data_IF_782915954477
#
_entry.id   IF_782915954477
#
_cell.length_a   1.000
_cell.length_b   1.000
_cell.length_c   1.000
_cell.angle_alpha   90.00
_cell.angle_beta   90.00
_cell.angle_gamma   90.00
#
_symmetry.space_group_name_H-M   'P 1'
#
loop_
_entity.id
_entity.type
_entity.pdbx_description
1 polymer ?
#
# COMPACT_ATOMS: atom_id res chain seq x y z
N UNK A 1 10.28 6.68 -20.04
CA UNK A 1 11.83 6.59 -19.31
C UNK A 1 11.78 4.85 -19.70
N UNK A 2 12.89 4.93 -20.77
CA UNK A 2 12.95 3.17 -20.97
C UNK A 2 14.00 2.39 -20.05
N UNK A 3 13.06 1.41 -19.45
CA UNK A 3 13.33 0.20 -18.32
C UNK A 3 14.34 -0.40 -18.83
N UNK A 4 14.73 -0.62 -20.31
CA UNK A 4 15.73 -1.73 -21.06
C UNK A 4 16.63 -0.78 -21.64
N UNK A 5 17.97 -0.87 -21.50
CA UNK A 5 19.03 0.20 -22.86
C UNK A 5 19.98 -1.25 -23.19
N UNK A 6 19.95 -0.83 -23.99
CA UNK A 6 21.11 -1.64 -25.15
C UNK A 6 22.60 -1.33 -24.35
N UNK A 7 23.36 -1.94 -23.99
CA UNK A 7 24.60 -1.38 -23.04
C UNK A 7 26.02 -1.91 -24.00
N UNK A 8 26.73 -1.10 -24.66
CA UNK A 8 27.94 -1.03 -25.14
C UNK A 8 29.25 -1.10 -23.98
N UNK A 9 29.23 -2.43 -23.60
CA UNK A 9 30.36 -2.45 -22.89
C UNK A 9 31.50 -2.57 -22.92
N UNK A 10 32.77 -1.24 -22.85
CA UNK A 10 33.94 -1.13 -22.86
C UNK A 10 34.54 -2.10 -21.69
N UNK A 11 35.61 -3.17 -22.46
CA UNK A 11 36.63 -3.89 -21.26
C UNK A 11 35.89 -5.02 -20.25
N UNK A 12 36.25 -6.09 -20.25
CA UNK A 12 35.39 -7.61 -19.59
C UNK A 12 36.15 -7.55 -18.11
N UNK A 13 36.76 -7.00 -17.72
CA UNK A 13 37.46 -7.62 -16.67
C UNK A 13 37.68 -6.94 -14.84
N UNK A 14 37.14 -6.28 -15.31
CA UNK A 14 37.41 -5.40 -13.67
C UNK A 14 36.15 -4.96 -12.93
N UNK A 15 36.00 -5.58 -11.39
CA UNK A 15 34.92 -5.64 -11.09
C UNK A 15 33.60 -6.09 -11.43
N UNK A 16 32.72 -7.51 -11.81
CA UNK A 16 31.85 -7.49 -12.28
C UNK A 16 31.22 -8.34 -11.71
N UNK A 17 29.76 -8.00 -11.38
CA UNK A 17 28.72 -8.49 -10.62
C UNK A 17 28.66 -10.05 -11.18
N UNK A 18 28.02 -11.00 -10.33
CA UNK A 18 27.95 -12.30 -10.22
C UNK A 18 27.39 -13.08 -11.77
N UNK A 19 27.57 -13.93 -11.93
CA UNK A 19 27.48 -14.23 -13.14
C UNK A 19 26.44 -15.70 -13.35
N UNK A 20 25.01 -15.72 -13.27
CA UNK A 20 24.21 -16.74 -13.44
C UNK A 20 23.88 -17.34 -14.59
N UNK A 21 23.63 -18.36 -14.31
CA UNK A 21 23.64 -18.95 -16.18
C UNK A 21 22.24 -19.34 -15.74
N UNK A 22 21.28 -19.20 -16.83
CA UNK A 22 20.23 -20.13 -16.79
C UNK A 22 19.87 -20.38 -18.33
N UNK A 23 20.45 -19.85 -19.19
CA UNK A 23 20.71 -20.89 -21.01
C UNK A 23 22.29 -20.72 -20.74
N UNK A 24 22.91 -22.18 -21.03
CA UNK A 24 24.06 -22.83 -21.64
C UNK A 24 24.08 -22.23 -23.33
N UNK A 25 23.53 -21.85 -23.87
CA UNK A 25 23.07 -21.48 -25.24
C UNK A 25 22.63 -19.96 -25.58
N UNK A 26 22.78 -19.46 -24.07
CA UNK A 26 22.43 -17.99 -24.16
C UNK A 26 22.78 -17.41 -24.96
N UNK A 27 22.23 -16.40 -25.90
CA UNK A 27 22.33 -15.28 -27.07
C UNK A 27 22.45 -13.83 -26.36
N UNK A 28 21.78 -14.23 -25.07
CA UNK A 28 21.28 -12.37 -24.29
C UNK A 28 21.75 -12.39 -23.40
N UNK A 29 22.82 -11.23 -22.80
CA UNK A 29 22.96 -10.92 -21.15
C UNK A 29 22.24 -10.17 -20.56
N UNK A 30 21.80 -10.21 -19.48
CA UNK A 30 21.15 -9.18 -18.77
C UNK A 30 21.59 -8.69 -17.59
N UNK A 31 21.68 -7.63 -17.66
CA UNK A 31 22.23 -6.90 -16.60
C UNK A 31 21.59 -6.20 -15.44
N UNK A 32 21.28 -6.84 -14.10
CA UNK A 32 20.85 -6.28 -13.38
C UNK A 32 21.72 -4.95 -12.86
N UNK A 33 21.53 -4.35 -12.43
CA UNK A 33 22.48 -3.18 -11.61
C UNK A 33 22.34 -3.47 -9.67
N UNK A 34 23.96 -3.25 -9.78
CA UNK A 34 23.68 -2.76 -8.01
C UNK A 34 22.60 -1.88 -7.47
N UNK A 35 22.08 -2.24 -6.50
CA UNK A 35 21.31 -1.16 -6.01
C UNK A 35 21.37 -1.31 -4.17
N UNK A 36 21.37 -0.19 -3.65
CA UNK A 36 21.93 0.24 -2.20
C UNK A 36 20.25 0.62 -1.86
N UNK A 37 19.68 1.37 -2.10
CA UNK A 37 18.45 1.55 -2.15
C UNK A 37 17.33 0.93 -1.47
N UNK A 38 16.56 1.15 0.03
CA UNK A 38 16.01 0.26 0.52
C UNK A 38 14.19 0.13 -0.58
N UNK A 39 13.96 -1.06 -0.18
CA UNK A 39 12.73 -1.25 -0.75
C UNK A 39 11.68 -1.32 -0.17
N UNK A 40 10.50 -0.23 -0.84
CA UNK A 40 9.15 0.15 -0.46
C UNK A 40 9.55 0.81 1.09
N UNK A 41 10.07 2.45 1.18
CA UNK A 41 10.38 2.90 2.28
C UNK A 41 8.70 3.42 2.87
N UNK A 42 8.83 2.99 4.21
CA UNK A 42 7.07 3.66 4.80
C UNK A 42 7.20 4.52 5.49
N UNK A 43 6.57 6.09 4.44
CA UNK A 43 7.09 7.46 5.37
C UNK A 43 6.35 7.63 6.79
N UNK A 44 6.99 8.05 7.85
CA UNK A 44 6.51 8.26 9.19
C UNK A 44 7.28 7.26 10.09
N UNK A 45 6.99 6.41 9.78
CA UNK A 45 7.62 5.41 11.22
C UNK A 45 8.75 5.97 11.89
N UNK A 46 9.23 6.00 12.95
CA UNK A 46 10.17 6.34 13.85
C UNK A 46 11.14 4.82 13.77
N UNK A 47 12.51 5.39 13.55
CA UNK A 47 13.57 4.07 13.74
C UNK A 47 13.90 3.64 14.58
N UNK A 48 13.17 2.77 15.05
CA UNK A 48 13.05 2.44 16.42
C UNK A 48 14.10 1.37 16.43
N UNK A 49 15.69 2.30 16.61
CA UNK A 49 16.39 0.77 17.21
C UNK A 49 16.00 0.12 18.35
N UNK A 50 16.34 -1.30 18.44
CA UNK A 50 16.00 -2.10 19.17
C UNK A 50 15.31 -2.35 20.83
N UNK A 51 14.37 -2.34 20.90
CA UNK A 51 13.65 -3.78 22.12
C UNK A 51 12.78 -4.09 22.16
N UNK A 52 12.13 -5.17 22.10
CA UNK A 52 11.58 -5.94 22.29
C UNK A 52 9.53 -5.44 22.33
N UNK A 53 9.46 -5.96 21.42
CA UNK A 53 7.61 -6.28 21.70
C UNK A 53 7.37 -6.60 20.37
N UNK A 54 6.51 -7.81 20.45
CA UNK A 54 5.85 -9.00 18.97
C UNK A 54 4.64 -8.34 17.95
N UNK A 55 5.10 -7.42 17.65
CA UNK A 55 4.67 -7.39 16.32
C UNK A 55 5.44 -7.25 15.10
N UNK A 56 5.17 -7.88 13.99
CA UNK A 56 6.48 -8.24 13.57
C UNK A 56 5.85 -7.10 11.98
N UNK A 57 6.19 -6.28 12.26
CA UNK A 57 5.98 -5.21 11.29
C UNK A 57 7.57 -5.32 10.89
N UNK A 58 7.63 -5.48 9.57
CA UNK A 58 8.93 -5.60 8.71
C UNK A 58 9.31 -4.39 8.83
N UNK A 59 10.04 -4.10 9.91
CA UNK A 59 11.21 -2.72 9.76
C UNK A 59 12.61 -2.61 8.58
N UNK A 60 12.03 -1.75 7.96
CA UNK A 60 12.73 -2.25 6.29
C UNK A 60 14.78 -2.32 7.04
N UNK A 61 15.11 -3.48 6.99
CA UNK A 61 16.06 -3.86 7.33
C UNK A 61 17.33 -2.73 6.50
N UNK A 62 18.14 -2.35 7.34
CA UNK A 62 19.53 -1.70 7.09
C UNK A 62 19.72 -1.86 5.48
N UNK A 63 20.03 -1.02 4.96
CA UNK A 63 20.45 -1.63 3.27
C UNK A 63 21.69 -2.19 3.10
N UNK A 64 21.52 -3.95 3.31
CA UNK A 64 22.49 -4.69 2.57
C UNK A 64 22.25 -4.41 0.82
N UNK A 65 23.60 -3.90 0.59
CA UNK A 65 24.27 -3.73 -0.61
C UNK A 65 23.91 -5.07 -1.24
N UNK A 66 22.81 -4.75 -2.59
CA UNK A 66 22.25 -5.76 -3.35
C UNK A 66 23.52 -5.42 -4.27
N UNK A 67 24.08 -6.86 -4.67
CA UNK A 67 25.10 -6.50 -5.81
C UNK A 67 24.52 -6.87 -7.20
N UNK A 68 25.01 -6.16 -7.34
CA UNK A 68 24.18 -6.66 -9.37
C UNK A 68 24.41 -7.99 -9.89
N UNK A 69 23.40 -8.58 -10.47
CA UNK A 69 24.01 -9.89 -11.42
C UNK A 69 23.83 -9.59 -12.70
N UNK A 70 24.72 -10.62 -13.34
CA UNK A 70 24.21 -10.59 -15.15
C UNK A 70 23.63 -11.92 -14.77
N UNK A 71 22.96 -11.99 -16.32
CA UNK A 71 22.04 -13.45 -15.80
C UNK A 71 22.19 -14.11 -17.69
N UNK A 72 23.02 -14.50 -17.80
CA UNK A 72 22.78 -15.79 -19.47
C UNK A 72 21.13 -16.34 -19.70
N UNK A 73 20.81 -15.94 -20.64
CA UNK A 73 19.77 -15.95 -21.29
C UNK A 73 19.32 -16.36 -22.43
N UNK A 74 18.11 -16.84 -22.77
CA UNK A 74 18.12 -17.13 -24.40
C UNK A 74 16.59 -16.32 -24.85
N UNK A 75 17.34 -15.20 -25.94
CA UNK A 75 16.39 -14.52 -26.49
C UNK A 75 14.94 -14.76 -26.87
N UNK A 76 15.02 -16.34 -27.60
CA UNK A 76 13.98 -17.22 -27.98
C UNK A 76 12.22 -17.22 -26.83
N UNK A 77 13.55 -17.58 -26.01
CA UNK A 77 12.37 -17.56 -24.24
C UNK A 77 11.73 -16.25 -24.02
N UNK A 78 12.12 -15.14 -23.73
CA UNK A 78 12.36 -13.73 -23.76
C UNK A 78 11.24 -12.96 -24.46
N UNK A 79 11.32 -13.10 -25.67
CA UNK A 79 10.61 -13.05 -26.76
C UNK A 79 9.09 -13.48 -26.68
N UNK A 80 8.73 -15.26 -26.85
CA UNK A 80 7.99 -15.84 -26.91
C UNK A 80 6.83 -15.44 -25.17
N UNK A 81 7.70 -14.64 -24.22
CA UNK A 81 6.98 -14.82 -22.96
C UNK A 81 6.88 -13.10 -22.61
N UNK A 82 7.46 -12.17 -22.97
CA UNK A 82 7.21 -11.11 -23.17
C UNK A 82 7.59 -10.04 -24.88
N UNK A 83 6.10 -9.07 -25.02
CA UNK A 83 6.17 -8.68 -25.94
C UNK A 83 7.25 -7.13 -25.71
N UNK A 84 7.58 -6.94 -24.55
CA UNK A 84 8.32 -6.07 -23.99
C UNK A 84 9.55 -6.31 -24.23
N UNK A 85 10.39 -7.21 -24.12
CA UNK A 85 11.32 -8.30 -25.02
C UNK A 85 11.87 -8.53 -26.00
N UNK A 86 10.90 -8.79 -26.68
CA UNK A 86 10.37 -8.76 -28.25
C UNK A 86 10.69 -7.77 -28.79
N UNK A 87 9.84 -6.44 -28.55
CA UNK A 87 10.09 -5.26 -29.19
C UNK A 87 11.91 -5.21 -28.97
N UNK A 88 12.21 -5.29 -27.95
CA UNK A 88 13.77 -4.48 -27.27
C UNK A 88 14.77 -5.21 -28.21
N UNK A 89 14.39 -6.63 -28.44
CA UNK A 89 15.68 -7.74 -28.83
C UNK A 89 15.20 -7.37 -30.39
N UNK A 90 13.97 -7.46 -31.00
CA UNK A 90 13.94 -6.79 -32.37
C UNK A 90 14.87 -5.82 -33.11
N UNK A 91 14.88 -4.62 -31.90
CA UNK A 91 14.99 -3.44 -32.79
C UNK A 91 16.87 -3.68 -32.70
N UNK A 92 17.18 -4.57 -31.45
CA UNK A 92 18.89 -4.84 -31.57
C UNK A 92 19.17 -5.68 -32.26
N UNK A 93 18.47 -6.46 -32.91
CA UNK A 93 19.00 -7.42 -33.69
C UNK A 93 19.77 -7.05 -34.69
N UNK A 94 19.87 -5.80 -35.42
CA UNK A 94 20.88 -5.23 -36.36
C UNK A 94 22.45 -5.67 -35.59
N UNK A 95 23.41 -5.84 -36.66
CA UNK A 95 24.55 -6.81 -36.54
C UNK A 95 25.67 -5.80 -35.55
N UNK A 96 25.54 -4.12 -35.62
CA UNK A 96 25.99 -3.56 -34.80
C UNK A 96 25.92 -3.73 -33.27
N UNK A 97 24.88 -4.41 -32.82
CA UNK A 97 24.32 -4.24 -31.16
C UNK A 97 24.84 -5.56 -30.68
N UNK A 98 25.56 -6.87 -31.37
CA UNK A 98 25.93 -7.86 -30.40
C UNK A 98 27.10 -7.42 -30.03
N UNK A 99 28.11 -7.43 -28.51
CA UNK A 99 28.91 -7.35 -28.29
C UNK A 99 30.36 -8.34 -28.38
N UNK A 100 31.77 -8.04 -27.96
CA UNK A 100 32.60 -9.27 -28.73
C UNK A 100 32.22 -10.61 -28.39
N UNK A 101 30.98 -10.72 -26.85
CA UNK A 101 31.64 -12.28 -26.70
C UNK A 101 30.58 -12.66 -27.20
N UNK A 102 30.15 -12.45 -28.79
CA UNK A 102 28.67 -12.45 -29.38
C UNK A 102 27.26 -12.54 -29.03
N UNK A 103 26.98 -11.96 -27.40
CA UNK A 103 25.73 -11.59 -27.21
C UNK A 103 24.96 -10.25 -27.09
N UNK A 104 23.74 -9.98 -27.41
CA UNK A 104 22.92 -9.17 -27.06
C UNK A 104 22.77 -8.64 -25.68
N UNK A 105 23.62 -7.21 -25.14
CA UNK A 105 23.32 -6.98 -23.53
C UNK A 105 22.12 -6.30 -23.29
N UNK A 106 21.36 -6.47 -22.56
CA UNK A 106 20.69 -5.52 -21.81
C UNK A 106 20.86 -5.81 -20.78
N UNK A 107 20.60 -4.18 -20.36
CA UNK A 107 21.05 -3.35 -19.04
C UNK A 107 19.57 -3.23 -18.92
N UNK A 108 19.31 -3.53 -17.23
CA UNK A 108 18.28 -3.20 -16.94
C UNK A 108 18.22 -1.85 -16.24
N UNK A 109 17.05 -1.21 -16.13
CA UNK A 109 16.82 0.27 -15.16
C UNK A 109 17.25 0.23 -13.63
N UNK A 110 17.60 1.31 -12.93
CA UNK A 110 18.02 0.48 -11.55
C UNK A 110 16.69 0.18 -10.65
N UNK A 111 16.37 -0.17 -10.01
CA UNK A 111 15.66 -0.63 -9.15
C UNK A 111 14.81 -2.19 -9.20
N UNK A 112 15.30 -2.47 -10.08
CA UNK A 112 15.22 -4.31 -10.20
C UNK A 112 16.10 -5.31 -9.13
N UNK A 113 15.33 -6.10 -8.22
CA UNK A 113 16.29 -6.79 -7.64
C UNK A 113 16.54 -8.22 -8.04
N UNK A 114 18.10 -8.33 -8.15
CA UNK A 114 18.95 -9.53 -8.82
C UNK A 114 18.43 -11.00 -8.29
N UNK A 115 17.63 -11.27 -7.14
CA UNK A 115 17.31 -12.37 -6.90
C UNK A 115 15.75 -12.46 -7.44
N UNK A 116 14.71 -11.61 -7.39
CA UNK A 116 13.36 -11.67 -7.93
C UNK A 116 13.74 -11.84 -9.26
N UNK A 117 14.36 -11.26 -10.38
CA UNK A 117 15.04 -11.08 -11.74
C UNK A 117 15.04 -12.38 -11.79
N UNK A 118 16.09 -13.26 -10.87
CA UNK A 118 16.94 -14.72 -11.20
C UNK A 118 15.13 -15.49 -11.34
N UNK A 119 14.69 -15.45 -10.38
CA UNK A 119 13.13 -16.44 -10.06
C UNK A 119 12.64 -16.39 -11.10
N UNK A 120 12.47 -15.00 -11.91
CA UNK A 120 10.91 -14.99 -13.31
C UNK A 120 11.61 -15.63 -14.04
N UNK A 121 13.17 -15.22 -14.41
CA UNK A 121 14.00 -15.73 -15.57
C UNK A 121 13.96 -17.80 -15.87
N UNK A 122 14.24 -17.98 -14.37
CA UNK A 122 14.01 -19.63 -14.65
C UNK A 122 12.85 -19.82 -14.92
N UNK A 123 11.55 -19.07 -14.47
CA UNK A 123 9.95 -19.72 -14.77
C UNK A 123 9.98 -19.78 -16.44
N UNK A 124 10.36 -18.39 -16.99
CA UNK A 124 10.51 -18.13 -18.34
C UNK A 124 11.50 -18.87 -19.04
N UNK A 125 12.24 -19.71 -18.39
CA UNK A 125 12.95 -20.68 -18.88
C UNK A 125 12.79 -22.60 -18.90
N UNK A 126 11.32 -22.33 -18.50
CA UNK A 126 10.71 -23.77 -17.99
C UNK A 126 11.95 -24.34 -16.93
N UNK A 127 12.75 -23.91 -16.00
CA UNK A 127 12.95 -24.29 -15.01
C UNK A 127 13.10 -24.19 -13.99
N UNK A 128 11.80 -25.24 -13.77
CA UNK A 128 10.47 -24.58 -12.67
C UNK A 128 11.19 -25.58 -11.31
N UNK A 129 12.43 -26.06 -11.61
CA UNK A 129 12.90 -26.91 -10.54
C UNK A 129 14.01 -25.82 -9.48
N UNK A 130 14.25 -24.74 -9.98
CA UNK A 130 15.32 -23.58 -9.97
C UNK A 130 14.31 -22.61 -9.24
N UNK A 131 12.68 -22.75 -9.54
CA UNK A 131 11.83 -21.54 -8.60
C UNK A 131 11.70 -22.18 -7.34
N UNK A 132 11.57 -21.04 -6.33
CA UNK A 132 11.32 -21.43 -5.47
C UNK A 132 10.11 -21.93 -4.77
N UNK A 133 9.65 -23.21 -3.79
CA UNK A 133 8.49 -22.91 -3.29
C UNK A 133 7.70 -22.14 -2.85
N UNK A 134 8.76 -21.02 -1.89
CA UNK A 134 7.67 -20.29 -1.24
C UNK A 134 8.94 -18.74 -1.24
N UNK A 135 7.89 -18.03 -1.06
CA UNK A 135 8.95 -16.11 -0.99
C UNK A 135 8.22 -15.90 -0.26
N UNK A 136 9.21 -14.85 0.39
CA UNK A 136 8.42 -13.46 1.74
C UNK A 136 8.20 -12.92 0.56
N UNK A 137 6.94 -12.16 1.17
CA UNK A 137 6.32 -11.23 1.04
C UNK A 137 6.83 -9.60 0.20
N UNK A 138 7.98 -9.27 0.44
CA UNK A 138 9.07 -8.27 0.22
C UNK A 138 9.72 -8.92 -1.42
N UNK A 139 9.86 -10.21 -1.09
CA UNK A 139 10.41 -10.95 -2.97
C UNK A 139 9.27 -11.03 -3.81
N UNK A 140 8.10 -11.82 -3.08
CA UNK A 140 6.78 -11.16 -4.11
C UNK A 140 6.77 -10.33 -4.61
N UNK A 141 6.76 -9.30 -3.95
CA UNK A 141 6.67 -7.41 -4.21
C UNK A 141 7.14 -7.22 -5.50
N UNK A 142 8.71 -7.33 -5.19
CA UNK A 142 9.75 -7.33 -6.28
C UNK A 142 9.62 -8.32 -7.51
N UNK A 143 9.17 -9.79 -7.29
CA UNK A 143 8.58 -10.11 -8.87
C UNK A 143 7.64 -9.56 -9.29
N UNK A 144 6.45 -8.90 -8.49
CA UNK A 144 5.32 -8.16 -9.13
C UNK A 144 5.73 -7.48 -9.80
N UNK A 145 7.00 -6.20 -9.63
CA UNK A 145 7.33 -5.32 -10.28
C UNK A 145 8.15 -5.41 -11.30
N UNK A 146 9.21 -6.72 -11.37
CA UNK A 146 9.27 -6.88 -12.95
C UNK A 146 8.26 -7.85 -13.55
N UNK A 147 7.60 -8.71 -13.18
CA UNK A 147 6.37 -8.88 -13.73
C UNK A 147 5.69 -7.83 -14.55
N UNK A 148 4.95 -7.19 -14.47
CA UNK A 148 4.21 -6.16 -14.48
C UNK A 148 4.85 -5.31 -15.32
N UNK A 149 6.23 -5.10 -15.14
CA UNK A 149 6.67 -4.23 -15.86
C UNK A 149 6.98 -4.83 -17.52
N UNK A 150 7.29 -5.78 -17.46
CA UNK A 150 7.83 -7.07 -18.79
C UNK A 150 6.54 -7.97 -19.09
N UNK A 151 5.53 -7.66 -18.48
CA UNK A 151 4.62 -8.38 -19.31
C UNK A 151 4.74 -9.78 -18.83
N UNK A 152 5.25 -10.07 -17.99
CA UNK A 152 5.32 -11.70 -17.94
C UNK A 152 4.37 -12.78 -16.94
N UNK A 153 3.39 -11.91 -16.62
CA UNK A 153 2.26 -12.51 -15.65
C UNK A 153 1.95 -14.23 -16.14
N UNK A 154 1.84 -14.95 -17.57
CA UNK A 154 1.26 -15.85 -18.11
C UNK A 154 2.67 -16.59 -17.62
N UNK A 155 3.95 -16.64 -17.56
CA UNK A 155 4.92 -17.37 -17.71
C UNK A 155 5.42 -17.52 -16.08
N UNK A 156 4.55 -17.10 -14.75
CA UNK A 156 5.01 -16.95 -13.73
C UNK A 156 3.91 -17.38 -12.55
N UNK A 157 2.36 -17.15 -13.67
CA UNK A 157 0.71 -17.57 -12.81
C UNK A 157 0.92 -18.68 -12.06
N UNK A 158 1.18 -19.85 -12.54
CA UNK A 158 1.45 -21.13 -11.62
C UNK A 158 2.19 -20.91 -10.26
N UNK A 159 3.15 -20.33 -10.53
CA UNK A 159 4.37 -20.26 -9.22
C UNK A 159 3.88 -18.88 -8.71
N UNK A 160 2.75 -18.16 -8.79
CA UNK A 160 2.50 -16.74 -8.05
C UNK A 160 1.53 -17.06 -7.22
N UNK A 161 0.24 -17.62 -7.82
CA UNK A 161 -1.08 -18.23 -6.94
C UNK A 161 -0.14 -19.49 -5.54
N UNK A 162 0.79 -20.18 -5.73
CA UNK A 162 1.60 -20.76 -5.01
C UNK A 162 1.93 -19.80 -3.83
N UNK A 163 2.66 -18.78 -4.62
CA UNK A 163 3.05 -18.08 -3.49
C UNK A 163 2.32 -17.49 -2.48
N UNK A 164 1.34 -16.58 -3.37
CA UNK A 164 -0.06 -16.02 -2.67
C UNK A 164 -0.56 -16.84 -1.79
N UNK A 165 -1.11 -18.19 -1.96
CA UNK A 165 -1.53 -18.89 -0.84
C UNK A 165 -1.07 -19.20 0.46
N UNK A 166 0.17 -19.58 -0.07
CA UNK A 166 1.22 -19.45 1.07
C UNK A 166 1.31 -18.07 1.86
N UNK A 167 1.15 -16.94 1.70
CA UNK A 167 1.43 -15.73 2.75
C UNK A 167 -0.01 -15.01 2.78
N UNK A 168 -1.42 -15.96 2.12
CA UNK A 168 -2.51 -15.32 2.05
C UNK A 168 -3.44 -15.30 4.18
N UNK A 169 -2.22 -16.03 4.72
CA UNK A 169 -2.51 -15.34 6.33
C UNK A 169 -2.26 -14.57 7.00
N UNK A 170 -1.22 -13.88 6.21
CA UNK A 170 -0.41 -12.62 6.57
C UNK A 170 -1.27 -11.83 5.93
N UNK A 171 -1.97 -11.52 5.43
CA UNK A 171 -2.53 -10.44 4.96
C UNK A 171 -3.12 -9.02 6.08
N UNK A 172 -2.24 -8.24 6.25
CA UNK A 172 -2.41 -7.16 7.33
C UNK A 172 -4.09 -6.79 7.45
N UNK A 173 -4.86 -6.47 8.52
CA UNK A 173 -6.06 -5.35 8.50
C UNK A 173 -6.26 -4.24 8.96
N UNK A 174 -4.46 -3.74 9.08
CA UNK A 174 -4.38 -2.10 9.12
C UNK A 174 -3.60 -1.61 8.03
N UNK A 175 -4.13 -0.50 7.32
CA UNK A 175 -3.11 0.23 6.83
C UNK A 175 -2.20 0.55 6.82
N UNK A 176 -0.79 -0.33 6.69
CA UNK A 176 0.27 -0.49 6.98
C UNK A 176 1.60 -0.31 5.33
N UNK A 177 2.61 -0.77 5.53
CA UNK A 177 3.60 -0.77 4.37
C UNK A 177 2.93 -1.93 3.95
N UNK A 178 2.77 -3.25 4.47
CA UNK A 178 2.89 -4.97 4.21
C UNK A 178 1.21 -4.74 3.31
N UNK A 179 0.21 -3.89 3.49
CA UNK A 179 -1.05 -3.61 2.96
C UNK A 179 -0.69 -3.07 1.85
N UNK A 180 0.12 -2.20 1.41
CA UNK A 180 0.30 -1.49 -0.10
C UNK A 180 1.28 -2.65 -0.74
N UNK A 181 1.96 -3.31 -0.36
CA UNK A 181 2.72 -4.36 -0.59
C UNK A 181 1.09 -5.47 -1.86
N UNK A 182 0.71 -5.79 -0.81
CA UNK A 182 0.06 -6.42 -1.23
C UNK A 182 -1.69 -6.07 -2.14
N UNK A 183 -1.71 -4.48 -1.67
CA UNK A 183 -2.47 -4.10 -3.05
C UNK A 183 -1.65 -4.29 -4.62
N UNK A 184 -0.74 -3.70 -4.53
CA UNK A 184 -0.06 -4.38 -5.54
C UNK A 184 0.29 -5.45 -6.39
N UNK A 185 0.59 -6.70 -5.04
CA UNK A 185 0.85 -7.91 -5.75
C UNK A 185 -0.67 -8.73 -6.12
N UNK A 186 -1.34 -8.18 -5.90
CA UNK A 186 -3.09 -8.45 -5.77
C UNK A 186 -3.12 -8.03 -7.57
N UNK A 187 -2.97 -6.76 -7.54
CA UNK A 187 -3.27 -5.93 -8.86
C UNK A 187 -2.60 -6.63 -9.90
N UNK A 188 -1.21 -6.97 -9.79
CA UNK A 188 -0.65 -7.28 -10.77
C UNK A 188 -1.04 -8.92 -10.79
N UNK A 189 -0.95 -9.53 -9.69
CA UNK A 189 -1.55 -10.83 -10.22
C UNK A 189 -2.83 -10.96 -10.68
N UNK A 190 -4.04 -10.33 -10.68
CA UNK A 190 -5.13 -10.50 -10.98
C UNK A 190 -5.94 -10.97 -9.58
N UNK A 191 -5.54 -10.82 -8.51
CA UNK A 191 -6.12 -11.85 -7.33
C UNK A 191 -7.47 -10.55 -6.61
N UNK A 192 -8.42 -10.87 -7.25
CA UNK A 192 -9.65 -10.18 -7.23
C UNK A 192 -10.14 -10.06 -5.77
N UNK A 193 -10.25 -11.05 -4.87
CA UNK A 193 -10.71 -11.25 -3.66
C UNK A 193 -9.42 -10.36 -2.53
N UNK A 194 -8.49 -10.88 -2.54
CA UNK A 194 -7.68 -9.78 -2.29
C UNK A 194 -7.37 -8.12 -2.57
N UNK A 195 -7.34 -8.10 -3.76
CA UNK A 195 -6.81 -6.43 -3.58
C UNK A 195 -8.03 -5.72 -3.25
N UNK A 196 -9.68 -6.42 -3.36
CA UNK A 196 -11.07 -5.94 -2.77
C UNK A 196 -10.91 -5.35 -1.32
N UNK A 197 -10.46 -6.83 -0.36
CA UNK A 197 -10.04 -6.98 1.31
C UNK A 197 -9.16 -5.51 0.98
N UNK A 198 -7.69 -5.80 0.59
CA UNK A 198 -6.90 -4.70 1.22
C UNK A 198 -7.08 -3.01 0.75
N UNK A 199 -7.49 -2.91 -0.68
CA UNK A 199 -8.64 -1.53 -1.32
C UNK A 199 -9.21 -1.44 0.05
N UNK A 200 -10.34 -1.54 0.33
CA UNK A 200 -11.35 -1.75 1.64
C UNK A 200 -10.74 -1.49 2.69
N UNK A 201 -9.66 -2.15 3.34
CA UNK A 201 -8.81 -1.15 4.50
C UNK A 201 -8.13 -0.11 4.56
N UNK A 202 -7.76 0.30 3.17
CA UNK A 202 -6.78 1.06 2.71
C UNK A 202 -7.68 2.62 2.77
N UNK A 203 -8.58 2.32 2.21
CA UNK A 203 -9.88 3.59 1.57
C UNK A 203 -10.48 3.85 3.20
N UNK A 204 -10.53 2.73 4.04
CA UNK A 204 -11.16 2.80 5.30
C UNK A 204 -10.41 3.33 6.75
N UNK A 205 -9.17 3.53 6.70
CA UNK A 205 -7.93 3.75 7.78
C UNK A 205 -6.79 4.71 6.77
N UNK A 206 -6.98 4.67 6.10
CA UNK A 206 -6.02 5.79 5.05
C UNK A 206 -6.19 7.45 5.56
N UNK A 207 -5.48 8.21 6.15
CA UNK A 207 -5.71 9.46 6.47
C UNK A 207 -5.20 10.53 5.14
N UNK A 208 -5.35 9.92 3.85
CA UNK A 208 -5.03 11.11 2.90
C UNK A 208 -5.09 9.77 1.57
N UNK A 209 -4.76 10.26 0.52
CA UNK A 209 -4.55 9.13 -0.60
C UNK A 209 -3.13 8.53 -0.13
N UNK A 210 -3.31 7.38 -0.38
CA UNK A 210 -2.29 6.05 -0.08
C UNK A 210 -0.82 5.98 -0.79
N UNK A 211 -0.15 5.90 0.26
CA UNK A 211 1.48 5.88 0.06
C UNK A 211 1.99 4.95 -1.17
N UNK A 212 2.56 5.81 -2.54
CA UNK A 212 2.96 4.46 -2.95
C UNK A 212 4.13 3.70 -2.92
N UNK A 213 4.91 4.17 -2.05
CA UNK A 213 6.20 3.49 -1.48
C UNK A 213 7.42 3.36 -2.73
N UNK A 214 7.27 3.81 -3.75
CA UNK A 214 7.71 4.19 -5.12
C UNK A 214 7.66 3.22 -5.73
N UNK A 215 6.40 2.24 -5.48
CA UNK A 215 5.87 0.85 -6.44
C UNK A 215 4.97 1.84 -7.53
N UNK A 216 5.12 1.41 -8.55
CA UNK A 216 3.96 1.57 -9.72
C UNK A 216 2.79 1.25 -10.07
N UNK A 217 2.07 1.58 -8.57
CA UNK A 217 0.60 1.81 -8.93
C UNK A 217 0.35 2.72 -9.45
N UNK A 218 -0.73 2.45 -10.52
CA UNK A 218 -1.13 3.04 -11.16
C UNK A 218 -2.11 4.17 -10.75
N UNK A 219 -2.51 5.60 -11.14
CA UNK A 219 -2.71 6.74 -10.20
C UNK A 219 -4.40 6.17 -10.59
N UNK A 220 -5.06 5.75 -11.23
CA UNK A 220 -6.21 4.98 -11.20
C UNK A 220 -7.16 4.58 -9.92
N UNK A 221 -6.24 4.08 -9.38
CA UNK A 221 -6.35 3.06 -8.04
C UNK A 221 -6.15 4.22 -7.15
N UNK A 222 -5.27 4.84 -7.39
CA UNK A 222 -5.10 5.74 -5.89
C UNK A 222 -6.11 6.83 -5.52
N UNK A 223 -6.47 7.36 -7.40
CA UNK A 223 -7.59 8.17 -7.45
C UNK A 223 -8.81 7.37 -6.57
N UNK A 224 -9.68 6.19 -7.12
CA UNK A 224 -10.42 5.27 -6.79
C UNK A 224 -10.75 4.77 -5.18
N UNK A 225 -9.22 4.58 -4.62
CA UNK A 225 -9.61 3.95 -2.94
C UNK A 225 -9.43 6.03 -2.57
N UNK A 226 -8.86 6.88 -3.01
CA UNK A 226 -9.05 8.19 -1.95
C UNK A 226 -10.67 8.50 -2.53
N UNK A 227 -10.94 8.29 -3.26
CA UNK A 227 -12.55 8.94 -3.80
C UNK A 227 -13.21 7.86 -2.89
N UNK A 228 -13.54 6.62 -2.44
CA UNK A 228 -13.82 5.59 -1.91
C UNK A 228 -14.09 6.14 -0.25
N UNK A 229 -12.91 6.57 -0.11
CA UNK A 229 -12.45 7.45 1.35
C UNK A 229 -13.12 8.61 1.59
N UNK A 230 -13.26 9.38 0.56
CA UNK A 230 -13.88 10.51 0.44
C UNK A 230 -15.12 10.32 0.98
N UNK A 231 -15.87 9.54 0.34
CA UNK A 231 -17.27 9.16 0.23
C UNK A 231 -17.43 8.23 1.51
N UNK A 232 -16.74 7.60 2.63
CA UNK A 232 -17.38 7.27 3.31
C UNK A 232 -16.96 8.11 4.76
N UNK A 233 -16.48 9.14 4.59
CA UNK A 233 -16.01 10.15 5.09
C UNK A 233 -17.26 11.06 5.17
N UNK A 234 -17.62 11.31 4.06
CA UNK A 234 -18.67 12.37 3.87
C UNK A 234 -19.93 11.97 4.37
N UNK A 235 -20.24 10.67 3.91
CA UNK A 235 -21.37 10.07 4.85
C UNK A 235 -21.50 9.94 6.36
N UNK A 236 -20.46 9.29 6.97
CA UNK A 236 -20.13 9.29 8.24
C UNK A 236 -20.34 10.73 8.54
N UNK A 237 -19.82 11.59 8.51
CA UNK A 237 -19.87 13.07 9.04
C UNK A 237 -21.35 13.59 8.81
N UNK A 238 -22.06 13.46 7.71
CA UNK A 238 -23.47 13.93 7.55
C UNK A 238 -24.29 12.96 8.66
N UNK A 239 -24.43 11.89 8.92
CA UNK A 239 -24.74 11.28 10.20
C UNK A 239 -24.52 11.57 11.45
N UNK A 240 -23.32 12.07 11.99
CA UNK A 240 -23.01 12.74 13.00
C UNK A 240 -23.48 14.16 12.71
N UNK A 241 -23.59 14.74 12.32
CA UNK A 241 -24.18 16.46 11.90
C UNK A 241 -25.34 16.63 12.57
N UNK A 242 -25.94 15.66 11.12
CA UNK A 242 -27.43 15.44 11.79
C UNK A 242 -28.21 14.87 12.96
N UNK A 243 -27.35 13.87 13.54
CA UNK A 243 -27.87 13.81 15.02
C UNK A 243 -27.65 14.76 15.77
N UNK A 244 -26.54 15.43 15.99
CA UNK A 244 -25.95 16.46 16.57
C UNK A 244 -27.43 17.69 16.23
N UNK A 245 -27.41 17.84 15.03
CA UNK A 245 -28.43 19.03 14.99
C UNK A 245 -30.05 18.66 15.84
N UNK A 246 -30.10 16.86 15.34
CA UNK A 246 -31.61 16.76 16.15
C UNK A 246 -31.33 16.75 17.79
N UNK A 247 -30.49 16.65 18.25
CA UNK A 247 -29.96 16.42 19.57
C UNK A 247 -29.93 17.98 20.42
N UNK A 248 -29.86 19.18 19.41
CA UNK A 248 -29.83 20.60 19.86
C UNK A 248 -31.32 21.28 19.52
N UNK A 249 -31.55 20.47 18.88
CA UNK A 249 -32.98 21.08 18.06
C UNK A 249 -34.44 20.38 19.19
N UNK A 250 -34.16 19.24 19.70
CA UNK A 250 -34.97 18.94 20.84
C UNK A 250 -34.69 19.28 22.23
N UNK A 251 -33.71 19.77 22.51
CA UNK A 251 -33.94 21.06 23.58
C UNK A 251 -34.41 22.65 23.35
N UNK A 252 -35.02 23.23 22.65
CA UNK A 252 -35.47 24.12 22.79
C UNK A 252 -36.83 23.75 24.00
N UNK A 253 -36.68 24.79 25.05
CA UNK A 253 -37.86 24.36 26.24
C UNK A 253 -39.08 25.29 25.83
N UNK A 254 -39.47 24.16 26.57
CA UNK A 254 -41.23 24.06 26.43
C UNK A 254 -41.97 25.54 26.61
N UNK A 255 -42.25 26.08 25.78
CA UNK A 255 -42.80 27.34 26.58
C UNK A 255 -43.83 27.49 28.18
N UNK A 256 -43.16 28.01 28.64
CA UNK A 256 -44.01 27.93 30.12
C UNK A 256 -45.21 28.18 29.78
N UNK A 257 -46.40 28.24 30.37
CA UNK A 257 -47.98 28.53 30.62
C UNK A 257 -47.61 29.83 30.91
N UNK A 258 -48.76 30.92 30.58
CA UNK A 258 -48.62 31.83 30.82
C UNK A 258 -49.29 31.75 32.69
N UNK A 259 -48.67 32.02 33.56
CA UNK A 259 -49.45 32.29 34.73
C UNK A 259 -49.33 33.68 34.95
N UNK A 260 -50.71 34.30 35.28
CA UNK A 260 -50.99 35.77 35.49
C UNK A 260 -50.49 35.63 37.22
N UNK A 261 -49.26 35.84 37.46
CA UNK A 261 -48.82 35.99 38.62
C UNK A 261 -47.71 37.01 38.88
N UNK A 262 -47.55 38.05 39.55
CA UNK A 262 -46.85 39.59 39.96
C UNK A 262 -45.66 38.44 40.69
N UNK A 263 -44.28 38.57 40.46
CA UNK A 263 -43.14 38.03 40.73
C UNK A 263 -42.39 38.43 42.14
N UNK A 264 -41.78 37.93 42.96
CA UNK A 264 -41.17 38.23 43.96
C UNK A 264 -39.85 38.82 43.49
N UNK A 265 -39.10 39.88 44.43
CA UNK A 265 -38.19 40.70 44.27
C UNK A 265 -36.91 39.28 44.53
N UNK A 266 -36.19 39.13 43.83
CA UNK A 266 -35.00 38.13 44.06
C UNK A 266 -34.82 37.08 42.96
N UNK A 267 -35.11 37.26 42.12
CA UNK A 267 -35.26 36.16 41.16
C UNK A 267 -33.76 36.24 40.06
N UNK A 268 -32.74 35.47 40.55
CA UNK A 268 -31.61 35.72 39.62
C UNK A 268 -31.74 35.20 38.42
N UNK A 269 -31.28 36.12 37.51
CA UNK A 269 -31.08 36.12 36.26
C UNK A 269 -30.73 35.20 35.57
N UNK A 270 -31.62 34.40 34.84
CA UNK A 270 -30.93 33.06 34.24
C UNK A 270 -29.88 33.82 33.26
N UNK A 271 -28.74 33.79 33.06
CA UNK A 271 -27.95 33.87 32.07
C UNK A 271 -28.33 32.87 31.16
N UNK A 272 -28.05 32.99 29.45
CA UNK A 272 -28.46 32.57 28.34
C UNK A 272 -27.17 32.14 28.59
N UNK A 273 -27.17 30.49 28.55
CA UNK A 273 -25.85 29.75 28.02
C UNK A 273 -25.85 30.26 26.44
N UNK A 274 -24.76 30.45 26.37
CA UNK A 274 -23.86 30.55 24.88
C UNK A 274 -24.38 29.81 24.64
N UNK A 275 -24.93 29.14 23.01
CA UNK A 275 -24.35 28.00 22.44
C UNK A 275 -23.40 27.49 21.80
N UNK A 276 -23.22 26.52 22.63
CA UNK A 276 -21.60 25.88 22.56
C UNK A 276 -21.02 26.15 20.98
N UNK A 277 -20.01 26.78 20.79
CA UNK A 277 -19.22 26.96 19.64
C UNK A 277 -19.51 25.67 18.62
N UNK A 278 -20.16 25.58 18.04
CA UNK A 278 -19.95 24.48 16.73
C UNK A 278 -18.70 24.82 16.21
N UNK A 279 -18.43 23.42 16.27
CA UNK A 279 -17.17 22.83 15.35
C UNK A 279 -17.16 22.95 13.96
N UNK A 280 -16.82 23.67 13.44
CA UNK A 280 -16.83 24.12 11.88
C UNK A 280 -16.00 22.47 11.63
N UNK A 281 -17.25 22.34 10.40
CA UNK A 281 -17.13 20.72 9.86
C UNK A 281 -16.04 20.50 8.95
N UNK A 282 -15.24 19.65 9.64
CA UNK A 282 -14.08 19.37 8.20
C UNK A 282 -14.60 19.07 6.89
N UNK A 283 -14.33 20.23 6.12
CA UNK A 283 -14.63 20.05 4.70
C UNK A 283 -13.72 19.24 3.67
N UNK A 284 -14.43 18.86 2.07
CA UNK A 284 -13.09 18.06 1.67
C UNK A 284 -11.81 18.96 1.01
N UNK A 285 -11.23 18.46 0.66
CA UNK A 285 -10.88 16.55 0.64
C UNK A 285 -10.65 16.58 2.28
N UNK A 286 -10.68 15.70 3.05
CA UNK A 286 -10.49 15.11 4.34
C UNK A 286 -9.09 14.80 4.88
N UNK A 287 -8.48 15.56 4.98
CA UNK A 287 -6.93 15.78 4.87
C UNK A 287 -6.70 15.33 6.36
N UNK A 288 -5.73 13.78 6.70
CA UNK A 288 -5.43 13.70 8.14
C UNK A 288 -6.28 13.11 8.66
N UNK A 289 -7.75 12.65 7.78
CA UNK A 289 -8.91 12.21 8.82
C UNK A 289 -9.10 11.19 7.80
N UNK A 290 -9.13 9.95 9.36
CA UNK A 290 -9.61 8.22 8.47
C UNK A 290 -10.79 8.11 8.93
N UNK A 291 -11.90 6.94 8.14
CA UNK A 291 -13.11 6.83 8.65
C UNK A 291 -13.35 5.63 9.82
N UNK A 292 -11.95 4.90 10.09
CA UNK A 292 -12.15 4.39 11.70
C UNK A 292 -11.81 5.38 12.58
N UNK A 293 -10.69 6.82 12.19
CA UNK A 293 -10.40 7.77 13.36
C UNK A 293 -11.77 8.09 13.84
N UNK A 294 -13.06 8.43 13.15
CA UNK A 294 -14.06 9.09 12.56
C UNK A 294 -14.90 7.62 14.10
N UNK A 295 -15.45 6.52 13.06
CA UNK A 295 -16.06 5.29 14.02
C UNK A 295 -15.43 5.64 15.78
N UNK A 296 -13.98 5.01 15.69
CA UNK A 296 -13.79 5.47 17.28
C UNK A 296 -14.25 6.30 17.99
N UNK A 297 -14.02 7.61 17.08
CA UNK A 297 -14.44 8.74 18.13
C UNK A 297 -15.93 8.76 18.36
N UNK A 298 -16.55 8.37 17.57
CA UNK A 298 -17.93 8.54 17.88
C UNK A 298 -18.38 7.21 19.19
N UNK A 299 -17.72 5.47 19.05
CA UNK A 299 -17.56 4.98 19.67
C UNK A 299 -17.50 5.10 21.07
N UNK A 300 -16.20 6.24 21.27
CA UNK A 300 -15.46 6.68 22.47
C UNK A 300 -16.97 7.87 22.69
N UNK A 301 -17.36 8.58 22.54
CA UNK A 301 -18.08 9.46 22.64
C UNK A 301 -19.32 8.72 23.61
N UNK A 302 -19.97 7.76 22.78
CA UNK A 302 -21.23 7.08 23.03
C UNK A 302 -21.01 6.60 24.59
N UNK A 303 -19.72 5.65 24.44
CA UNK A 303 -19.14 5.06 26.03
C UNK A 303 -18.75 5.91 27.09
N UNK A 304 -18.76 7.34 26.84
CA UNK A 304 -18.39 7.94 27.86
C UNK A 304 -20.24 8.71 28.21
N UNK A 305 -21.09 9.26 27.41
CA UNK A 305 -22.55 9.78 27.44
C UNK A 305 -22.76 8.47 28.60
N UNK A 306 -22.76 7.19 28.19
CA UNK A 306 -23.59 6.24 28.73
C UNK A 306 -23.04 5.96 30.51
N UNK A 307 -21.58 6.32 30.48
CA UNK A 307 -21.09 6.31 31.73
C UNK A 307 -21.70 7.49 33.01
N UNK A 308 -21.83 8.99 32.04
CA UNK A 308 -22.16 9.90 32.74
C UNK A 308 -23.61 9.50 33.04
N UNK A 309 -24.86 9.30 32.55
CA UNK A 309 -26.03 8.85 32.48
C UNK A 309 -25.98 7.81 34.08
N UNK A 310 -25.26 6.83 33.66
CA UNK A 310 -25.00 6.17 35.22
C UNK A 310 -24.84 6.69 36.22
N UNK A 311 -23.43 7.21 35.98
CA UNK A 311 -23.37 8.41 37.58
C UNK A 311 -24.49 9.57 38.04
N UNK A 312 -24.95 10.15 36.88
CA UNK A 312 -26.37 10.75 37.55
C UNK A 312 -27.48 10.34 38.13
N UNK A 313 -27.80 9.11 37.48
CA UNK A 313 -29.03 8.21 38.08
C UNK A 313 -28.40 7.44 39.81
N UNK A 314 -27.35 7.24 39.69
CA UNK A 314 -26.56 7.12 41.28
C UNK A 314 -26.64 8.11 42.12
N UNK A 315 -26.19 9.44 41.64
CA UNK A 315 -26.48 10.04 42.24
C UNK A 315 -28.08 10.89 43.04
N UNK A 316 -28.61 10.68 41.86
CA UNK A 316 -29.93 11.28 42.06
C UNK A 316 -30.93 9.76 43.17
N UNK A 317 -30.74 8.38 43.18
CA UNK A 317 -30.90 7.56 43.94
C UNK A 317 -30.00 7.70 45.62
N UNK A 318 -28.79 8.35 45.51
CA UNK A 318 -28.42 8.64 46.86
C UNK A 318 -28.70 10.12 47.57
N UNK A 319 -29.63 10.46 47.20
CA UNK A 319 -30.13 12.21 47.68
C UNK A 319 -31.54 11.84 48.34
N UNK A 320 -32.07 10.98 48.27
CA UNK A 320 -33.36 10.20 49.05
C UNK A 320 -33.55 9.90 50.46
#
# INVERSE_FOLDING_TARGET
>A
MDSIEVAVVASPFTNLAPLYEVDPEADVLLIVPSSNKPFAPWAGAPQVNGINGVHKTTAAAAPASRPGLRIKVSSRHLTLASRVFRNKLQFSSSKATRQSDGRVHLKLSEGFDPQAVSIVLNAVHARGSKVPRSVDLETLAQIAIFVDRFQLLDAVEVYAERWISKLEGDIPETYNRDLVLWLYISHVFRHSDIFKAVSKTAAAQSHGPIQTLNLPIREKIIKHIDTQRQLLLSKALTQIHNALDDLTSGSTVAPAPPTTATPPPGRARQVPVAPAPRLAAPAKPFEGISFASVVDGVIGGLTLLQAQRRRDRRRSSRGT
#
